data_IF_376565657509
#
_entry.id   IF_376565657509
#
_cell.length_a   1.000
_cell.length_b   1.000
_cell.length_c   1.000
_cell.angle_alpha   90.00
_cell.angle_beta   90.00
_cell.angle_gamma   90.00
#
_symmetry.space_group_name_H-M   'P 1'
#
loop_
_entity.id
_entity.type
_entity.pdbx_description
1 polymer ?
#
# COMPACT_ATOMS: atom_id res chain seq x y z
N UNK A 1 -10.44 -12.18 -2.64
CA UNK A 1 -10.79 -10.56 -2.34
C UNK A 1 -9.42 -9.95 -2.38
N UNK A 2 -9.81 -9.43 -3.24
CA UNK A 2 -8.45 -8.07 -4.00
C UNK A 2 -8.58 -7.24 -2.67
N UNK A 3 -7.65 -6.89 -1.82
CA UNK A 3 -7.25 -5.59 -0.69
C UNK A 3 -6.77 -4.48 -1.09
N UNK A 4 -6.94 -3.49 -0.56
CA UNK A 4 -5.73 -2.54 -0.92
C UNK A 4 -4.97 -2.33 0.30
N UNK A 5 -3.75 -2.01 -0.20
CA UNK A 5 -2.47 -1.89 1.03
C UNK A 5 -2.68 -0.45 1.68
N UNK A 6 -3.05 0.50 1.01
CA UNK A 6 -4.00 1.70 2.01
C UNK A 6 -5.16 1.54 2.75
N UNK A 7 -5.34 2.39 3.68
CA UNK A 7 -6.85 1.83 4.63
C UNK A 7 -6.46 2.70 6.23
N UNK A 8 -7.51 2.79 6.39
CA UNK A 8 -7.56 3.45 8.08
C UNK A 8 -8.67 2.72 8.68
N UNK A 9 -8.52 3.12 10.19
CA UNK A 9 -9.86 1.88 10.58
C UNK A 9 -9.55 3.20 12.34
N UNK A 10 -10.70 3.07 13.08
CA UNK A 10 -10.22 4.11 14.36
C UNK A 10 -11.46 3.24 15.19
N UNK A 11 -11.53 2.65 16.26
CA UNK A 11 -12.07 2.99 17.41
C UNK A 11 -12.17 3.68 18.65
N UNK A 12 -12.91 3.94 19.45
CA UNK A 12 -12.91 4.30 20.74
C UNK A 12 -13.84 4.11 21.21
N UNK A 13 -13.68 3.67 22.84
CA UNK A 13 -14.62 3.03 23.66
C UNK A 13 -13.97 3.41 25.29
N UNK A 14 -14.93 4.08 25.87
CA UNK A 14 -14.65 4.04 27.56
C UNK A 14 -15.11 2.61 27.78
N UNK A 15 -14.19 1.67 28.63
CA UNK A 15 -14.27 0.85 29.54
C UNK A 15 -13.31 0.75 30.44
N UNK A 16 -13.98 0.83 31.66
CA UNK A 16 -13.28 0.46 33.04
C UNK A 16 -12.89 1.69 33.80
N UNK A 17 -13.11 2.91 33.13
CA UNK A 17 -13.11 4.08 33.52
C UNK A 17 -12.34 5.27 32.89
N UNK A 18 -11.77 4.33 31.74
CA UNK A 18 -10.43 4.48 30.73
C UNK A 18 -11.16 4.88 28.94
N UNK A 19 -10.66 6.03 28.91
CA UNK A 19 -11.13 6.11 27.49
C UNK A 19 -10.02 5.54 26.53
N UNK A 20 -10.45 4.49 25.68
CA UNK A 20 -9.38 3.89 24.62
C UNK A 20 -10.04 4.15 23.48
N UNK A 21 -8.25 4.65 22.70
CA UNK A 21 -8.53 5.32 21.07
C UNK A 21 -7.63 4.60 20.65
N UNK A 22 -8.10 3.56 19.61
CA UNK A 22 -6.68 2.76 18.34
C UNK A 22 -7.22 3.29 17.49
N UNK A 23 -6.26 3.92 16.66
CA UNK A 23 -6.15 4.32 15.18
C UNK A 23 -5.08 3.45 14.36
N UNK A 24 -5.52 2.93 13.22
CA UNK A 24 -4.76 2.55 12.29
C UNK A 24 -4.29 2.84 11.32
N UNK A 25 -3.77 3.36 10.60
CA UNK A 25 -3.11 3.55 9.08
C UNK A 25 -2.27 2.86 8.50
N UNK A 26 -2.59 2.79 7.11
CA UNK A 26 -1.51 1.35 5.91
C UNK A 26 -0.97 2.45 4.62
N UNK A 27 0.02 2.62 4.27
CA UNK A 27 0.77 3.10 3.25
C UNK A 27 1.02 1.94 2.49
N UNK A 28 1.50 1.94 1.29
CA UNK A 28 2.12 0.67 0.05
C UNK A 28 3.55 0.67 0.74
N UNK A 29 3.60 -0.40 0.66
CA UNK A 29 5.51 -0.98 1.34
C UNK A 29 5.41 -2.16 0.63
N UNK A 30 6.83 -2.27 0.16
CA UNK A 30 7.06 -4.27 -0.43
C UNK A 30 7.19 -5.02 0.56
N UNK A 31 7.36 -4.78 1.75
CA UNK A 31 7.33 -5.28 3.07
C UNK A 31 6.42 -5.29 4.00
N UNK A 32 5.80 -6.37 4.64
CA UNK A 32 5.23 -6.06 6.32
C UNK A 32 5.94 -4.46 7.01
N UNK A 33 5.64 -3.69 7.27
CA UNK A 33 6.49 -2.86 8.22
C UNK A 33 5.58 -2.54 9.00
N UNK A 34 5.93 -2.64 10.40
CA UNK A 34 4.55 -1.94 11.71
C UNK A 34 5.52 -1.27 12.41
N UNK A 35 4.95 -0.26 12.58
CA UNK A 35 5.48 1.09 13.85
C UNK A 35 4.10 1.23 14.95
N UNK A 36 4.15 1.41 16.12
CA UNK A 36 3.51 1.67 16.60
C UNK A 36 3.38 2.62 17.84
N UNK A 37 2.66 3.75 17.86
CA UNK A 37 3.02 4.82 19.47
C UNK A 37 1.54 4.15 20.09
N UNK A 38 2.69 4.18 21.62
CA UNK A 38 1.91 3.05 22.54
C UNK A 38 2.21 4.47 24.12
N UNK A 39 1.95 4.57 24.65
CA UNK A 39 2.21 5.02 26.11
C UNK A 39 2.73 4.26 26.92
N UNK A 40 4.24 4.99 27.06
CA UNK A 40 5.32 4.51 28.07
C UNK A 40 4.75 3.77 28.79
N UNK A 41 3.73 3.51 29.77
CA UNK A 41 3.67 2.96 30.70
C UNK A 41 3.04 1.92 30.06
N UNK A 42 2.73 1.07 28.77
CA UNK A 42 1.85 0.65 27.92
C UNK A 42 2.56 -0.42 27.33
N UNK A 43 3.76 -0.36 27.04
CA UNK A 43 4.91 -0.47 26.00
C UNK A 43 4.43 -1.95 25.97
N UNK A 44 4.48 -2.89 26.92
CA UNK A 44 4.35 -4.21 27.21
C UNK A 44 2.83 -4.70 26.09
N UNK A 45 2.18 -3.60 25.79
CA UNK A 45 0.80 -4.28 24.30
C UNK A 45 1.65 -4.28 23.32
N UNK A 46 2.90 -3.48 22.91
CA UNK A 46 3.03 -3.47 21.32
C UNK A 46 3.33 -4.81 20.68
N UNK A 47 4.18 -5.58 21.35
CA UNK A 47 3.89 -7.14 20.91
C UNK A 47 2.57 -7.58 20.56
N UNK A 48 1.54 -7.35 21.29
CA UNK A 48 0.27 -7.97 21.70
C UNK A 48 -0.34 -7.37 20.72
N UNK A 49 -0.31 -5.94 20.37
CA UNK A 49 -0.73 -5.64 19.16
C UNK A 49 -0.21 -5.86 17.81
N UNK A 50 1.16 -5.39 17.42
CA UNK A 50 1.73 -6.62 16.45
C UNK A 50 1.45 -7.67 15.95
N UNK A 51 1.26 -8.27 16.74
CA UNK A 51 0.31 -9.78 16.49
C UNK A 51 -1.11 -10.18 15.66
N UNK A 52 -1.64 -9.13 16.59
CA UNK A 52 -3.15 -8.68 16.14
C UNK A 52 -3.15 -8.27 14.89
N UNK A 53 -2.33 -7.40 14.19
CA UNK A 53 -2.33 -6.63 13.30
C UNK A 53 -1.63 -7.74 12.17
N UNK A 54 -0.96 -8.49 12.30
CA UNK A 54 0.53 -8.89 11.31
C UNK A 54 -0.79 -10.54 11.28
N UNK A 55 -1.66 -11.03 11.98
CA UNK A 55 -2.41 -12.09 11.65
C UNK A 55 -3.68 -11.21 10.71
N UNK A 56 -3.32 -10.20 9.95
CA UNK A 56 -4.88 -9.63 9.19
C UNK A 56 -4.13 -8.91 7.82
N UNK A 57 -2.60 -8.63 8.00
CA UNK A 57 -1.86 -7.96 6.87
C UNK A 57 -0.97 -8.73 6.76
N UNK A 58 -0.53 -8.74 5.58
CA UNK A 58 0.43 -9.43 5.06
C UNK A 58 1.42 -8.75 4.19
N UNK A 59 1.28 -7.40 3.93
CA UNK A 59 2.18 -6.69 3.16
C UNK A 59 1.53 -4.88 3.08
N UNK A 60 2.59 -3.91 3.30
CA UNK A 60 2.32 -2.93 4.07
C UNK A 60 3.11 -2.30 5.02
N UNK A 61 3.51 -0.73 5.07
CA UNK A 61 3.74 -0.26 5.86
C UNK A 61 2.14 0.15 7.36
N UNK A 62 2.01 -0.34 8.39
CA UNK A 62 0.93 -0.12 9.12
C UNK A 62 1.70 0.62 10.29
N UNK A 63 0.89 1.85 10.49
CA UNK A 63 1.08 2.61 11.86
C UNK A 63 0.10 2.36 12.37
N UNK A 64 0.23 1.58 14.09
CA UNK A 64 -0.81 2.27 14.64
C UNK A 64 -0.45 2.93 16.22
N UNK A 65 -1.79 4.00 16.39
CA UNK A 65 -1.71 4.69 17.63
C UNK A 65 -2.31 4.22 18.77
N UNK A 66 -2.22 4.11 19.71
CA UNK A 66 -3.28 4.13 20.93
C UNK A 66 -2.92 5.40 21.68
N UNK A 67 -3.89 5.50 22.05
CA UNK A 67 -4.14 6.54 23.48
C UNK A 67 -5.03 5.68 24.34
N UNK A 68 -4.59 6.35 25.60
CA UNK A 68 -5.59 5.95 26.72
C UNK A 68 -5.49 6.74 27.76
N UNK A 69 -6.69 7.50 28.00
CA UNK A 69 -6.93 8.33 28.91
C UNK A 69 -8.26 7.95 30.03
N UNK A 70 -7.74 8.81 31.35
CA UNK A 70 -8.87 8.44 32.55
C UNK A 70 -9.89 9.00 32.54
N UNK A 71 -11.20 8.76 32.49
CA UNK A 71 -12.74 9.56 32.14
C UNK A 71 -13.07 9.43 33.38
N UNK A 72 -12.60 8.46 34.36
CA UNK A 72 -13.60 8.59 35.96
C UNK A 72 -12.02 9.15 36.42
N UNK A 73 -12.15 10.10 37.77
CA UNK A 73 -11.52 10.43 38.66
C UNK A 73 -10.71 9.26 39.12
N UNK A 74 -9.67 9.00 38.45
CA UNK A 74 -8.33 7.67 38.55
C UNK A 74 -8.32 7.83 40.09
N UNK A 75 -8.85 6.74 41.42
CA UNK A 75 -8.10 6.90 42.62
C UNK A 75 -6.29 6.89 42.53
N UNK A 76 -6.52 8.57 42.63
CA UNK A 76 -5.07 8.93 42.28
C UNK A 76 -4.43 9.46 43.81
N UNK A 77 -3.29 8.56 43.89
CA UNK A 77 -2.73 7.66 45.33
C UNK A 77 -1.83 8.87 45.62
N UNK A 78 -1.83 10.05 46.31
CA UNK A 78 -0.89 10.94 46.98
C UNK A 78 0.21 9.66 47.73
N UNK A 79 2.02 9.57 46.56
CA UNK A 79 2.77 9.32 47.43
C UNK A 79 3.70 10.73 47.99
N UNK A 80 3.93 10.24 49.29
CA UNK A 80 4.67 10.55 49.83
C UNK A 80 6.23 10.60 49.57
N UNK A 81 7.31 11.24 49.38
CA UNK A 81 8.94 10.81 48.96
C UNK A 81 9.40 11.25 50.63
N UNK A 82 9.23 10.61 51.74
CA UNK A 82 9.48 10.52 53.09
C UNK A 82 10.99 10.87 52.83
N UNK A 83 11.50 9.87 52.28
CA UNK A 83 13.15 10.61 51.90
C UNK A 83 13.79 11.80 52.08
N UNK A 84 13.37 12.79 50.99
CA UNK A 84 13.17 14.25 49.87
C UNK A 84 12.82 15.25 51.18
N UNK A 85 11.71 14.46 51.85
CA UNK A 85 10.61 15.38 52.64
C UNK A 85 11.71 15.47 54.02
N UNK A 86 12.29 14.59 54.58
CA UNK A 86 13.33 14.50 55.87
C UNK A 86 14.57 15.38 55.26
N UNK A 87 14.76 15.40 54.11
CA UNK A 87 16.37 16.11 53.75
C UNK A 87 16.26 17.46 53.56
N UNK A 88 14.87 17.83 53.06
CA UNK A 88 14.10 19.76 52.95
C UNK A 88 14.27 19.67 54.74
N UNK A 89 13.56 18.78 55.62
CA UNK A 89 13.29 19.17 56.98
C UNK A 89 15.04 19.78 57.42
N UNK A 90 15.76 18.62 57.43
CA UNK A 90 17.43 18.37 57.92
C UNK A 90 18.30 20.02 57.57
N UNK A 91 17.45 20.28 56.29
CA UNK A 91 18.62 21.62 55.32
C UNK A 91 18.19 22.84 56.11
N UNK A 92 16.43 23.08 56.45
CA UNK A 92 16.13 24.08 57.02
C UNK A 92 16.25 23.92 58.18
N UNK A 93 16.40 22.99 59.26
CA UNK A 93 16.74 23.18 60.74
C UNK A 93 18.28 24.01 60.10
N UNK A 94 19.33 23.27 59.64
CA UNK A 94 20.33 23.46 60.03
C UNK A 94 20.89 25.20 58.78
N UNK A 95 19.69 25.53 58.82
CA UNK A 95 19.64 27.04 57.86
C UNK A 95 19.43 27.97 59.10
N UNK A 96 18.33 27.53 59.68
CA UNK A 96 18.19 28.12 61.04
C UNK A 96 18.43 28.26 61.76
N UNK A 97 19.51 27.42 62.33
CA UNK A 97 20.61 27.12 63.20
C UNK A 97 21.98 28.22 62.79
N UNK A 98 22.15 28.18 61.44
CA UNK A 98 23.46 28.61 61.17
C UNK A 98 23.27 30.04 61.16
N UNK A 99 21.96 30.50 60.15
CA UNK A 99 21.81 32.09 60.50
C UNK A 99 20.98 32.86 61.28
N UNK A 100 20.70 32.12 62.72
CA UNK A 100 19.68 32.64 63.96
C UNK A 100 18.50 33.37 63.33
N UNK A 101 17.98 32.02 62.69
CA UNK A 101 16.62 32.39 62.18
C UNK A 101 15.41 31.69 62.85
N UNK A 102 14.14 32.12 63.31
CA UNK A 102 12.97 31.22 63.56
C UNK A 102 12.63 30.17 62.68
N UNK A 103 13.11 28.76 63.23
CA UNK A 103 12.37 27.92 62.37
C UNK A 103 10.74 27.50 62.36
N UNK A 104 10.25 27.64 61.48
CA UNK A 104 8.56 27.79 61.00
C UNK A 104 8.61 27.26 60.53
N UNK A 105 9.23 26.23 59.76
CA UNK A 105 9.03 25.16 59.03
C UNK A 105 7.12 24.10 59.42
N UNK A 106 6.69 24.23 58.66
CA UNK A 106 5.32 23.48 58.69
C UNK A 106 4.93 22.37 57.63
N UNK A 107 3.89 21.41 58.17
CA UNK A 107 3.71 20.14 56.83
C UNK A 107 3.86 20.79 55.95
N UNK A 108 2.78 22.12 55.80
CA UNK A 108 2.25 22.82 54.31
C UNK A 108 3.58 23.17 53.38
N UNK A 109 4.67 23.69 54.91
CA UNK A 109 5.95 24.16 53.79
C UNK A 109 6.71 23.29 53.12
N UNK A 110 6.55 21.64 53.32
CA UNK A 110 7.71 20.73 52.76
C UNK A 110 6.70 19.98 51.69
N UNK A 111 5.25 19.82 52.06
CA UNK A 111 4.60 19.47 51.01
C UNK A 111 4.57 20.55 49.82
N UNK A 112 5.11 21.24 49.55
CA UNK A 112 4.67 22.84 48.61
C UNK A 112 6.17 22.49 47.60
N UNK A 113 7.53 21.26 48.05
CA UNK A 113 8.36 21.16 47.61
C UNK A 113 8.21 20.16 46.17
N UNK A 114 8.75 20.67 45.06
CA UNK A 114 8.78 19.76 44.24
C UNK A 114 8.96 18.19 44.54
N UNK A 115 8.59 17.09 44.20
CA UNK A 115 8.66 15.93 44.15
C UNK A 115 8.56 15.43 45.89
N UNK A 116 8.09 16.10 46.56
CA UNK A 116 7.69 15.87 47.96
C UNK A 116 6.27 15.19 48.02
N UNK A 117 5.13 15.62 47.03
CA UNK A 117 4.23 14.83 47.11
C UNK A 117 3.84 14.64 45.91
N UNK A 118 3.93 13.29 45.02
CA UNK A 118 3.46 12.83 43.80
C UNK A 118 2.48 11.90 43.40
N UNK A 119 1.37 12.87 42.79
CA UNK A 119 0.19 11.90 42.19
C UNK A 119 0.43 10.68 41.20
N UNK A 120 0.23 10.01 41.55
CA UNK A 120 0.18 8.58 40.45
C UNK A 120 -0.88 7.80 40.63
N UNK A 121 -1.44 7.85 39.27
CA UNK A 121 -2.57 6.50 39.26
C UNK A 121 -2.56 5.30 39.48
N UNK A 122 -3.38 4.79 40.37
CA UNK A 122 -3.14 2.95 40.67
C UNK A 122 -2.66 2.45 39.42
N UNK A 123 -2.16 1.82 39.74
CA UNK A 123 -1.47 1.09 38.58
C UNK A 123 -2.55 -0.11 37.98
N UNK A 124 -2.64 0.09 37.10
CA UNK A 124 -4.10 -0.74 36.12
C UNK A 124 -3.47 -1.98 35.71
N UNK A 125 -4.53 -3.20 36.18
CA UNK A 125 -3.85 -4.61 36.21
C UNK A 125 -3.60 -4.79 34.78
N UNK A 126 -2.03 -5.32 34.51
CA UNK A 126 -2.21 -5.73 32.86
C UNK A 126 -2.81 -6.53 31.80
N UNK A 127 -3.59 -7.47 32.85
CA UNK A 127 -4.69 -8.48 32.37
C UNK A 127 -5.80 -7.42 32.02
N UNK A 128 -6.56 -6.70 32.54
CA UNK A 128 -7.45 -6.33 32.42
C UNK A 128 -7.61 -5.18 31.55
N UNK A 129 -6.19 -4.14 31.26
CA UNK A 129 -5.91 -3.85 30.61
C UNK A 129 -5.98 -4.02 29.38
N UNK A 130 -5.04 -5.45 29.09
CA UNK A 130 -5.30 -6.10 27.61
C UNK A 130 -6.26 -6.26 27.24
N UNK A 131 -7.52 -6.79 28.05
CA UNK A 131 -8.65 -7.26 27.71
C UNK A 131 -9.44 -5.87 26.96
N UNK A 132 -9.29 -4.89 27.93
CA UNK A 132 -9.83 -3.52 27.11
C UNK A 132 -9.40 -3.28 26.08
N UNK A 133 -8.19 -3.06 25.91
CA UNK A 133 -7.55 -2.90 24.55
C UNK A 133 -7.82 -3.77 23.55
N UNK A 134 -7.69 -4.96 23.84
CA UNK A 134 -7.40 -5.95 22.56
C UNK A 134 -9.22 -5.96 22.24
N UNK A 135 -10.29 -5.69 22.56
CA UNK A 135 -11.56 -5.14 22.59
C UNK A 135 -11.46 -3.92 21.32
N UNK A 136 -10.86 -2.69 21.77
CA UNK A 136 -10.80 -1.97 20.67
C UNK A 136 -10.27 -1.70 19.99
N UNK A 137 -9.33 -2.66 19.77
CA UNK A 137 -7.94 -3.12 18.18
C UNK A 137 -8.95 -4.17 17.55
N UNK A 138 -9.44 -4.94 17.69
CA UNK A 138 -10.03 -5.63 17.17
C UNK A 138 -11.23 -5.26 16.48
N UNK A 139 -11.92 -3.81 16.90
CA UNK A 139 -13.11 -3.12 16.36
C UNK A 139 -12.44 -2.05 15.03
N UNK A 140 -11.30 -1.70 15.47
CA UNK A 140 -10.53 -0.86 14.48
C UNK A 140 -9.81 -1.52 13.70
N UNK A 141 -9.31 -2.99 13.66
CA UNK A 141 -8.63 -3.43 12.88
C UNK A 141 -9.69 -4.08 11.91
N UNK A 142 -11.20 -4.13 12.58
CA UNK A 142 -12.58 -4.41 11.52
C UNK A 142 -12.60 -3.45 10.67
N UNK A 143 -13.06 -2.39 11.18
CA UNK A 143 -13.26 -0.77 10.39
C UNK A 143 -11.41 -0.80 9.58
N UNK A 144 -10.68 -1.22 9.21
CA UNK A 144 -9.21 -1.21 8.37
C UNK A 144 -9.54 -1.79 7.51
N UNK A 145 -9.62 -3.24 8.10
CA UNK A 145 -9.98 -4.86 7.08
C UNK A 145 -10.97 -4.31 6.31
N UNK A 146 -12.31 -3.77 6.55
CA UNK A 146 -13.35 -3.29 5.66
C UNK A 146 -12.93 -2.23 4.61
N UNK A 147 -12.39 -1.06 5.26
CA UNK A 147 -11.99 0.14 4.16
C UNK A 147 -11.17 -0.58 2.85
N UNK A 148 -10.20 -1.28 3.74
CA UNK A 148 -9.18 -1.84 2.36
C UNK A 148 -9.85 -2.74 1.37
N UNK A 149 -11.24 -3.47 1.50
CA UNK A 149 -11.77 -3.98 0.75
C UNK A 149 -12.72 -3.61 0.12
N UNK A 150 -13.42 -2.53 0.77
CA UNK A 150 -14.04 -1.46 -0.35
C UNK A 150 -13.22 -0.95 -1.36
N UNK A 151 -12.20 -0.72 -1.19
CA UNK A 151 -11.31 0.18 -2.18
C UNK A 151 -10.40 -0.80 -2.99
N UNK A 152 -10.01 -1.94 -2.55
CA UNK A 152 -9.81 -2.90 -3.00
C UNK A 152 -10.53 -3.63 -4.08
N UNK A 153 -11.94 -3.33 -4.11
CA UNK A 153 -12.95 -3.62 -5.31
C UNK A 153 -13.14 -2.20 -6.26
N UNK A 154 -12.93 -1.43 -5.73
CA UNK A 154 -12.23 -0.31 -6.81
C UNK A 154 -11.39 -0.50 -7.92
N UNK A 155 -10.39 -1.11 -6.85
CA UNK A 155 -9.16 -0.91 -7.62
C UNK A 155 -9.54 -2.12 -8.75
N UNK A 156 -9.96 -3.30 -8.33
CA UNK A 156 -10.10 -4.56 -9.29
C UNK A 156 -10.53 -4.24 -10.51
N UNK A 157 -12.27 -3.18 -10.15
CA UNK A 157 -12.90 -2.85 -11.02
C UNK A 157 -12.27 -2.16 -12.15
N UNK A 158 -11.29 -1.10 -11.86
CA UNK A 158 -10.45 -0.28 -12.57
C UNK A 158 -9.58 -0.83 -13.69
N UNK A 159 -9.01 -1.87 -12.68
CA UNK A 159 -8.06 -2.72 -13.29
C UNK A 159 -9.03 -3.85 -14.54
N UNK A 160 -10.10 -4.22 -14.08
CA UNK A 160 -11.30 -4.95 -14.91
C UNK A 160 -11.76 -4.19 -16.84
N UNK A 161 -11.74 -2.46 -16.52
CA UNK A 161 -12.19 -2.06 -17.17
C UNK A 161 -10.89 -2.12 -18.43
N UNK A 162 -9.65 -1.17 -17.54
CA UNK A 162 -8.78 -1.20 -18.47
C UNK A 162 -8.10 -2.47 -19.38
N UNK A 163 -8.54 -3.86 -18.90
CA UNK A 163 -8.30 -4.51 -19.07
C UNK A 163 -8.95 -5.12 -20.29
N UNK A 164 -10.14 -4.94 -20.56
CA UNK A 164 -11.42 -4.55 -21.70
C UNK A 164 -11.22 -3.46 -22.44
N UNK A 165 -10.72 -2.61 -22.27
CA UNK A 165 -9.66 -1.50 -23.18
C UNK A 165 -8.80 -2.03 -24.03
N UNK A 166 -7.86 -2.39 -23.14
CA UNK A 166 -6.26 -3.30 -23.94
C UNK A 166 -6.81 -4.24 -25.14
N UNK A 167 -7.77 -5.06 -24.71
CA UNK A 167 -8.65 -6.21 -25.41
C UNK A 167 -9.18 -5.69 -26.81
N UNK A 168 -10.04 -4.25 -26.46
CA UNK A 168 -10.35 -3.53 -27.66
C UNK A 168 -9.12 -3.15 -28.66
N UNK A 169 -8.17 -2.80 -27.80
CA UNK A 169 -6.85 -1.91 -29.06
C UNK A 169 -6.19 -3.21 -29.63
N UNK A 170 -5.93 -4.30 -28.89
CA UNK A 170 -5.34 -5.46 -29.49
C UNK A 170 -6.29 -5.89 -30.83
N UNK A 171 -7.46 -5.96 -30.68
CA UNK A 171 -8.59 -6.26 -31.87
C UNK A 171 -7.99 -5.20 -32.52
N UNK A 172 -8.08 -4.07 -32.48
CA UNK A 172 -7.79 -3.27 -33.67
C UNK A 172 -6.37 -2.95 -34.17
N UNK A 173 -5.42 -3.37 -33.19
CA UNK A 173 -4.13 -3.77 -34.26
C UNK A 173 -4.47 -5.04 -34.97
N UNK A 174 -4.63 -5.58 -34.49
CA UNK A 174 -5.20 -7.05 -35.56
C UNK A 174 -6.03 -6.67 -36.88
N UNK A 175 -6.77 -5.70 -36.71
CA UNK A 175 -7.56 -5.52 -38.04
C UNK A 175 -6.22 -4.61 -38.97
N UNK A 176 -5.43 -3.40 -37.69
CA UNK A 176 -5.17 -2.63 -38.95
C UNK A 176 -3.66 -3.88 -39.34
N UNK A 177 -3.13 -4.74 -38.60
CA UNK A 177 -2.09 -5.60 -39.35
C UNK A 177 -2.73 -6.30 -40.54
N UNK A 178 -4.09 -6.84 -41.12
CA UNK A 178 -4.50 -7.79 -41.74
C UNK A 178 -4.05 -6.88 -43.44
N UNK A 179 -4.10 -7.87 -43.94
CA UNK A 179 -3.98 -7.61 -45.45
C UNK A 179 -2.28 -6.50 -45.62
N UNK A 180 -1.44 -6.27 -44.36
CA UNK A 180 -0.79 -5.36 -44.58
C UNK A 180 0.63 -5.92 -46.01
N UNK A 181 0.86 -7.10 -45.27
CA UNK A 181 1.82 -7.83 -46.88
C UNK A 181 1.23 -7.70 -48.19
N UNK A 182 -0.04 -7.87 -48.45
CA UNK A 182 -0.26 -7.90 -49.79
C UNK A 182 -0.40 -6.30 -50.18
N UNK A 183 -0.49 -5.27 -49.59
CA UNK A 183 -0.33 -3.91 -49.77
C UNK A 183 0.91 -3.51 -49.46
N UNK A 184 2.27 -4.25 -49.08
CA UNK A 184 3.22 -4.26 -49.32
C UNK A 184 4.00 -4.82 -50.86
N UNK A 185 3.13 -5.74 -51.03
CA UNK A 185 3.85 -6.54 -52.40
C UNK A 185 3.43 -5.90 -53.56
N UNK A 186 1.87 -5.06 -53.40
CA UNK A 186 1.36 -4.22 -54.36
C UNK A 186 2.03 -2.74 -54.74
N UNK A 187 2.28 -2.04 -53.86
CA UNK A 187 3.38 -0.66 -53.54
C UNK A 187 4.42 -1.28 -54.22
N UNK A 188 5.50 -2.72 -53.66
CA UNK A 188 6.66 -2.87 -54.30
C UNK A 188 6.44 -3.22 -55.66
N UNK A 189 5.64 -3.91 -56.52
CA UNK A 189 5.47 -4.18 -57.61
C UNK A 189 5.31 -2.56 -58.55
N UNK A 190 4.83 -1.54 -58.08
CA UNK A 190 4.00 -0.12 -58.72
C UNK A 190 5.37 0.47 -58.85
N UNK A 191 6.17 0.76 -57.79
CA UNK A 191 7.53 1.20 -57.51
C UNK A 191 8.36 0.41 -58.39
N UNK A 192 8.89 -1.00 -58.55
CA UNK A 192 9.68 -1.66 -59.29
C UNK A 192 9.58 -0.96 -60.96
N UNK A 193 8.31 -1.19 -61.29
CA UNK A 193 7.40 -1.01 -62.74
C UNK A 193 7.87 0.54 -63.03
N UNK A 194 7.88 1.50 -62.10
CA UNK A 194 8.21 3.36 -62.53
C UNK A 194 9.77 3.07 -62.81
N UNK A 195 10.94 2.27 -61.90
CA UNK A 195 11.79 1.78 -62.14
C UNK A 195 12.71 1.43 -63.05
N UNK A 196 12.04 0.63 -63.28
CA UNK A 196 12.13 -0.25 -64.55
C UNK A 196 12.09 -0.05 -66.01
N UNK A 197 11.50 0.76 -66.20
CA UNK A 197 10.36 1.47 -67.50
C UNK A 197 10.44 0.24 -68.25
N UNK A 198 9.57 -0.59 -67.84
CA UNK A 198 9.22 -1.89 -68.60
C UNK A 198 9.86 -3.24 -69.21
N UNK A 199 11.22 -3.13 -68.29
CA UNK A 199 11.93 -3.83 -67.92
C UNK A 199 11.82 -4.93 -66.96
N UNK A 200 12.20 -6.33 -67.79
CA UNK A 200 11.47 -7.63 -67.16
C UNK A 200 11.76 -7.57 -65.70
N UNK A 201 10.18 -7.62 -64.96
CA UNK A 201 10.48 -7.41 -63.29
C UNK A 201 10.48 -8.87 -62.77
N UNK A 202 11.67 -8.91 -62.14
CA UNK A 202 11.65 -10.56 -61.58
C UNK A 202 10.81 -10.92 -60.63
N UNK A 203 9.51 -11.75 -60.39
CA UNK A 203 8.82 -12.20 -59.56
C UNK A 203 8.94 -12.70 -58.24
N UNK A 204 9.76 -14.14 -59.12
CA UNK A 204 10.49 -14.62 -58.09
C UNK A 204 11.15 -13.25 -56.54
N UNK A 205 11.95 -12.63 -56.96
CA UNK A 205 12.26 -11.45 -55.96
C UNK A 205 11.39 -10.76 -54.93
N UNK A 206 10.43 -10.15 -56.06
CA UNK A 206 8.88 -9.34 -55.47
C UNK A 206 8.47 -10.64 -54.25
N UNK A 207 8.33 -11.83 -54.64
CA UNK A 207 7.64 -13.01 -53.37
C UNK A 207 8.58 -13.01 -52.17
N UNK A 208 10.05 -13.19 -52.52
CA UNK A 208 11.25 -13.18 -51.68
C UNK A 208 10.93 -12.23 -50.84
N UNK A 209 10.86 -10.69 -51.51
CA UNK A 209 10.94 -9.63 -50.25
C UNK A 209 9.92 -9.88 -49.56
N UNK A 210 8.54 -9.56 -50.00
CA UNK A 210 7.43 -9.70 -49.60
C UNK A 210 7.07 -10.85 -48.26
N UNK A 211 7.55 -11.65 -48.48
CA UNK A 211 8.10 -12.91 -47.84
C UNK A 211 8.97 -12.67 -46.56
N UNK A 212 9.79 -12.21 -46.65
CA UNK A 212 11.01 -11.21 -45.50
C UNK A 212 9.91 -9.90 -44.71
N UNK A 213 9.35 -9.13 -45.68
CA UNK A 213 8.31 -8.40 -45.08
C UNK A 213 7.44 -9.03 -44.35
N UNK A 214 6.35 -10.29 -44.84
CA UNK A 214 5.88 -10.34 -43.57
C UNK A 214 6.40 -11.42 -42.23
N UNK A 215 7.40 -11.86 -42.30
CA UNK A 215 8.14 -12.40 -41.39
C UNK A 215 8.72 -11.43 -40.31
N UNK A 216 9.24 -10.06 -40.76
CA UNK A 216 9.46 -9.16 -39.93
C UNK A 216 8.51 -7.96 -39.18
N UNK A 217 7.09 -8.11 -39.94
CA UNK A 217 6.10 -7.35 -39.70
C UNK A 217 5.20 -8.46 -38.90
N UNK A 218 5.22 -9.71 -38.80
CA UNK A 218 4.10 -10.88 -37.86
C UNK A 218 4.39 -10.31 -36.54
N UNK A 219 3.00 -9.93 -35.91
CA UNK A 219 2.59 -9.47 -34.50
C UNK A 219 1.64 -10.77 -33.98
N UNK A 220 1.36 -11.71 -34.86
CA UNK A 220 0.12 -12.61 -34.53
C UNK A 220 0.27 -13.35 -33.15
N UNK A 221 1.90 -13.48 -32.94
CA UNK A 221 2.47 -14.04 -31.46
C UNK A 221 2.09 -13.05 -30.30
N UNK A 222 2.42 -12.31 -30.45
CA UNK A 222 2.51 -10.88 -29.65
C UNK A 222 0.50 -11.08 -29.39
N UNK A 223 -0.26 -10.80 -30.50
CA UNK A 223 -1.34 -10.52 -30.03
C UNK A 223 -2.21 -11.46 -29.23
N UNK A 224 -1.70 -13.28 -29.42
CA UNK A 224 -2.14 -14.08 -28.88
C UNK A 224 -1.83 -14.35 -27.65
N UNK A 225 -0.34 -13.99 -27.46
CA UNK A 225 0.20 -13.39 -25.98
C UNK A 225 -0.38 -12.69 -25.24
N UNK A 226 -1.09 -11.70 -25.74
CA UNK A 226 -1.71 -10.73 -24.94
C UNK A 226 -3.22 -11.11 -24.32
N UNK A 227 -3.55 -11.73 -25.63
CA UNK A 227 -5.24 -12.21 -24.78
C UNK A 227 -5.18 -12.75 -23.96
N UNK A 228 -3.65 -13.97 -23.70
CA UNK A 228 -3.42 -15.07 -23.02
C UNK A 228 -3.16 -14.38 -21.74
N UNK A 229 -2.20 -13.54 -22.15
CA UNK A 229 -2.19 -12.94 -20.67
C UNK A 229 -3.56 -11.82 -19.77
N UNK A 230 -4.27 -10.96 -20.68
CA UNK A 230 -5.12 -10.88 -19.94
C UNK A 230 -6.83 -11.45 -19.65
N UNK A 231 -6.48 -12.79 -19.87
CA UNK A 231 -7.02 -13.99 -19.48
C UNK A 231 -6.86 -14.86 -18.14
N UNK A 232 -5.63 -14.41 -17.92
CA UNK A 232 -4.89 -14.88 -16.76
C UNK A 232 -5.05 -14.25 -15.62
N UNK A 233 -4.97 -12.82 -16.39
CA UNK A 233 -4.98 -11.29 -15.53
C UNK A 233 -6.31 -11.41 -14.68
N UNK A 234 -6.98 -11.90 -15.77
CA UNK A 234 -8.93 -12.08 -14.70
C UNK A 234 -9.04 -12.84 -13.92
N UNK A 235 -8.17 -14.19 -14.29
CA UNK A 235 -8.12 -15.53 -13.50
C UNK A 235 -7.80 -15.40 -12.04
N UNK A 236 -6.53 -14.47 -12.11
CA UNK A 236 -5.81 -14.01 -10.65
C UNK A 236 -6.82 -13.38 -10.08
N UNK A 237 -7.06 -12.38 -10.46
CA UNK A 237 -7.96 -11.01 -9.56
C UNK A 237 -9.22 -11.94 -9.00
N UNK A 238 -9.67 -13.44 -9.26
CA UNK A 238 -10.56 -13.93 -9.04
C UNK A 238 -9.93 -14.90 -7.39
N UNK A 239 -8.59 -14.76 -7.36
CA UNK A 239 -8.31 -15.59 -6.49
C UNK A 239 -8.34 -15.03 -4.94
N UNK A 240 -8.46 -15.85 -3.71
CA UNK A 240 -8.54 -15.50 -2.57
C UNK A 240 -7.25 -15.55 -1.87
N UNK A 241 -6.28 -15.22 -2.07
CA UNK A 241 -4.93 -15.26 -2.01
C UNK A 241 -4.06 -13.88 -2.18
N UNK A 242 -3.24 -13.35 -1.76
CA UNK A 242 -1.85 -12.19 -2.25
C UNK A 242 -2.17 -12.35 -3.44
N UNK A 243 -2.02 -11.37 -4.63
CA UNK A 243 -2.32 -11.46 -6.05
C UNK A 243 -1.11 -10.34 -6.68
N UNK A 244 -0.84 -9.28 -5.49
CA UNK A 244 -0.17 -8.56 -6.61
C UNK A 244 1.65 -8.56 -7.11
N UNK A 245 2.21 -9.11 -6.22
CA UNK A 245 3.04 -9.79 -7.08
C UNK A 245 2.72 -10.65 -8.69
N UNK A 246 1.87 -11.39 -8.30
CA UNK A 246 1.86 -12.06 -9.82
C UNK A 246 0.94 -11.15 -10.64
N UNK A 247 0.06 -10.29 -10.62
CA UNK A 247 -0.19 -9.33 -11.27
C UNK A 247 1.02 -8.17 -12.24
N UNK A 248 1.75 -7.57 -10.95
CA UNK A 248 3.16 -7.45 -11.66
C UNK A 248 4.00 -7.80 -12.44
N UNK A 249 3.87 -9.38 -12.14
CA UNK A 249 4.60 -10.06 -13.41
C UNK A 249 3.71 -10.08 -15.13
N UNK A 250 2.15 -10.19 -15.02
CA UNK A 250 1.42 -10.30 -16.37
C UNK A 250 1.85 -8.90 -16.39
N UNK A 251 1.94 -7.60 -15.77
CA UNK A 251 1.81 -6.41 -16.56
C UNK A 251 3.00 -6.19 -17.07
N UNK A 252 4.22 -6.95 -16.87
CA UNK A 252 5.36 -6.74 -17.47
C UNK A 252 5.75 -7.55 -18.76
N UNK A 253 4.75 -8.45 -18.48
CA UNK A 253 4.69 -9.62 -19.97
C UNK A 253 3.81 -8.65 -21.16
N UNK A 254 2.66 -7.94 -20.65
CA UNK A 254 1.95 -7.25 -21.19
C UNK A 254 2.89 -6.15 -22.21
N UNK A 255 3.96 -5.37 -20.97
CA UNK A 255 4.36 -3.97 -22.07
C UNK A 255 5.53 -4.39 -22.68
N UNK A 256 6.10 -6.28 -22.18
CA UNK A 256 7.08 -6.90 -23.33
C UNK A 256 6.54 -6.54 -24.63
N UNK A 257 4.93 -7.51 -25.07
CA UNK A 257 4.39 -7.90 -25.82
C UNK A 257 4.17 -6.59 -26.59
N UNK A 258 3.66 -5.54 -26.00
CA UNK A 258 3.15 -4.42 -26.51
C UNK A 258 4.40 -3.53 -27.29
N UNK A 259 5.53 -3.74 -26.50
CA UNK A 259 7.12 -3.60 -26.71
C UNK A 259 7.47 -4.05 -28.24
N UNK A 260 7.30 -5.35 -28.60
CA UNK A 260 7.19 -6.41 -29.59
C UNK A 260 6.56 -5.81 -31.06
N UNK A 261 5.38 -5.49 -30.53
CA UNK A 261 4.17 -4.79 -31.33
C UNK A 261 4.80 -3.86 -32.19
N UNK A 262 5.22 -2.61 -31.23
CA UNK A 262 5.71 -1.47 -31.40
C UNK A 262 7.08 -1.28 -33.20
N UNK A 263 7.98 -2.47 -32.24
CA UNK A 263 8.86 -2.71 -32.86
C UNK A 263 9.09 -3.02 -34.30
N UNK A 264 7.86 -3.86 -34.37
CA UNK A 264 7.84 -5.10 -35.98
C UNK A 264 6.65 -3.97 -36.46
N UNK A 265 6.04 -3.11 -36.13
CA UNK A 265 4.60 -2.89 -37.08
C UNK A 265 5.14 -1.71 -38.03
N UNK A 266 6.30 -1.08 -37.98
CA UNK A 266 6.01 -0.13 -39.45
C UNK A 266 4.79 0.74 -40.16
N UNK A 267 4.34 0.94 -39.10
CA UNK A 267 2.59 1.44 -39.50
C UNK A 267 2.68 2.72 -38.51
N UNK A 268 1.90 3.66 -39.17
CA UNK A 268 1.86 4.65 -38.15
C UNK A 268 0.35 4.41 -37.23
N UNK A 269 -0.90 3.84 -37.80
CA UNK A 269 -2.09 4.00 -37.11
C UNK A 269 -1.63 2.68 -35.99
N UNK A 270 -0.79 1.39 -36.20
CA UNK A 270 -0.27 0.57 -35.41
C UNK A 270 -0.21 1.15 -33.90
N UNK A 271 1.42 2.29 -34.80
CA UNK A 271 2.07 2.79 -33.60
C UNK A 271 1.65 3.61 -32.80
N UNK A 272 0.31 4.31 -33.37
CA UNK A 272 -0.51 5.06 -32.38
C UNK A 272 -1.32 4.26 -31.29
N UNK A 273 -1.99 3.03 -31.82
CA UNK A 273 -2.43 2.20 -31.02
C UNK A 273 -2.02 1.37 -29.93
N UNK A 274 -0.32 0.98 -30.30
CA UNK A 274 0.35 0.55 -29.43
C UNK A 274 1.09 1.52 -28.40
N UNK A 275 1.10 3.13 -28.57
CA UNK A 275 1.18 4.22 -26.79
C UNK A 275 -0.06 3.97 -26.61
N UNK A 276 -1.10 4.24 -27.04
CA UNK A 276 -2.75 3.77 -26.39
C UNK A 276 -2.52 3.10 -25.42
N UNK A 277 -2.06 1.43 -25.88
CA UNK A 277 -1.92 0.51 -25.48
C UNK A 277 -1.00 0.38 -24.03
N UNK A 278 0.04 0.51 -24.60
CA UNK A 278 1.18 1.28 -23.25
C UNK A 278 0.86 2.16 -21.96
N UNK A 279 0.30 3.39 -22.58
CA UNK A 279 -0.94 3.97 -21.73
C UNK A 279 -1.46 3.67 -20.64
N UNK A 280 -2.70 2.32 -21.02
CA UNK A 280 -3.69 1.60 -20.70
C UNK A 280 -2.67 0.77 -19.43
N UNK A 281 -1.23 0.08 -19.92
CA UNK A 281 -0.93 -1.02 -18.93
C UNK A 281 0.15 0.32 -17.74
N UNK A 282 0.54 1.09 -18.32
CA UNK A 282 0.90 1.60 -17.19
C UNK A 282 -0.04 1.86 -15.95
N UNK A 283 -1.40 3.06 -16.85
CA UNK A 283 -2.34 2.88 -15.22
C UNK A 283 -2.74 1.43 -14.64
N UNK A 284 -3.25 0.54 -15.48
CA UNK A 284 -3.19 -1.23 -14.55
C UNK A 284 -2.08 -0.80 -13.80
N UNK A 285 -0.58 -0.27 -14.67
CA UNK A 285 1.03 -0.74 -13.42
C UNK A 285 0.90 -0.15 -11.80
N UNK A 286 -0.01 1.03 -11.86
CA UNK A 286 0.08 1.87 -11.21
C UNK A 286 -1.21 1.52 -9.95
N UNK A 287 -2.24 1.27 -10.40
CA UNK A 287 -3.45 0.33 -9.81
C UNK A 287 -2.87 -0.63 -8.62
N UNK A 288 -2.16 -1.47 -9.34
CA UNK A 288 -1.46 -3.03 -8.87
C UNK A 288 -0.41 -2.49 -7.51
N UNK A 289 0.05 -1.35 -7.70
CA UNK A 289 1.17 -1.11 -6.96
C UNK A 289 0.24 -0.64 -5.43
N UNK A 290 -1.05 -0.72 -5.68
CA UNK A 290 -1.59 -0.55 -4.39
C UNK A 290 -2.75 -1.70 -4.35
N UNK A 291 -2.37 -3.17 -4.80
CA UNK A 291 -3.10 -4.14 -4.52
C UNK A 291 -2.30 -5.23 -3.62
N UNK A 292 -3.05 -6.10 -2.34
CA UNK A 292 -2.26 -6.97 -1.96
C UNK A 292 -2.78 -8.44 -2.04
#
# INVERSE_FOLDING_TARGET
MVLSMTGYGRAEQVLNGRDIVVELRSVNSRFFEYSSRVPRICSFLEDKLKKLVAAKVSRGKVELNLSIQNVAAADTVVQVNWQLAKSYQTAMQAMSEKLDLKNDVTVSTICRFPDVLTQTAAPADPDTLWADVEQVAQQAIAAFVSMRAVEGEKLRTDVLNRLAAIETLVAQIEQNSAGRVQAYTERLYTRLKELLEDRNIDDARIVTEAAIFADKTAIDEETVRLHSHVAQYRSILELDEPVGRKLDFLTQELNRESNTIGSKCQDINITRLVVELKSEIEKIREQIQNIE
#
